data_IF_418297403091
#
_entry.id   IF_418297403091
#
_cell.length_a   1.000
_cell.length_b   1.000
_cell.length_c   1.000
_cell.angle_alpha   90.00
_cell.angle_beta   90.00
_cell.angle_gamma   90.00
#
_symmetry.space_group_name_H-M   'P 1'
#
loop_
_entity.id
_entity.type
_entity.pdbx_description
1 polymer ?
#
# COMPACT_ATOMS: atom_id res chain seq x y z
N UNK A 1 -5.84 7.62 14.49
CA UNK A 1 -5.58 6.06 14.94
C UNK A 1 -6.22 5.49 13.87
N UNK A 2 -7.47 4.77 13.67
CA UNK A 2 -8.30 3.75 13.09
C UNK A 2 -7.27 3.65 11.43
N UNK A 3 -7.25 4.53 10.54
CA UNK A 3 -6.58 4.59 9.48
C UNK A 3 -5.04 3.69 9.46
N UNK A 4 -4.02 3.95 10.61
CA UNK A 4 -2.91 3.65 11.16
C UNK A 4 -2.49 2.23 10.95
N UNK A 5 -3.90 1.62 12.46
CA UNK A 5 -4.37 0.24 12.73
C UNK A 5 -4.45 -0.08 11.47
N UNK A 6 -5.36 0.09 10.42
CA UNK A 6 -6.12 -0.29 9.23
C UNK A 6 -4.86 -0.66 7.72
N UNK A 7 -4.60 0.54 7.91
CA UNK A 7 -3.08 0.34 6.68
C UNK A 7 -2.06 0.34 7.20
N UNK A 8 -1.39 0.52 7.81
CA UNK A 8 0.06 0.09 8.07
C UNK A 8 0.15 -0.98 9.27
N UNK A 9 -0.64 -0.86 10.41
CA UNK A 9 -0.60 -2.05 11.05
C UNK A 9 -0.90 -3.44 10.57
N UNK A 10 -2.12 -3.40 9.89
CA UNK A 10 -2.92 -4.60 9.38
C UNK A 10 -1.76 -4.86 8.06
N UNK A 11 -1.25 -4.35 7.46
CA UNK A 11 0.29 -4.69 6.22
C UNK A 11 0.79 -5.29 7.04
N UNK A 12 1.67 -4.85 8.33
CA UNK A 12 2.32 -5.56 8.74
C UNK A 12 2.55 -7.09 9.35
N UNK A 13 1.54 -6.52 9.92
CA UNK A 13 0.91 -8.00 10.32
C UNK A 13 0.43 -9.45 9.33
N UNK A 14 0.19 -8.46 7.98
CA UNK A 14 -0.09 -9.72 7.48
C UNK A 14 1.13 -10.26 6.20
N UNK A 15 2.08 -9.04 6.48
CA UNK A 15 3.26 -9.37 6.28
C UNK A 15 4.14 -10.78 6.74
N UNK A 16 4.33 -10.47 8.37
CA UNK A 16 4.60 -11.16 9.22
C UNK A 16 4.16 -12.95 9.07
N UNK A 17 2.67 -12.76 8.72
CA UNK A 17 2.09 -13.95 8.74
C UNK A 17 2.71 -15.01 7.08
N UNK A 18 2.70 -13.73 6.61
CA UNK A 18 2.97 -14.20 5.10
C UNK A 18 4.66 -14.94 5.24
N UNK A 19 5.31 -14.30 5.57
CA UNK A 19 6.43 -14.20 5.63
C UNK A 19 6.93 -15.46 6.51
N UNK A 20 5.90 -16.34 7.56
CA UNK A 20 5.74 -17.57 8.51
C UNK A 20 5.60 -18.83 7.23
N UNK A 21 4.76 -18.29 6.22
CA UNK A 21 3.90 -19.20 5.91
C UNK A 21 4.22 -19.21 4.39
N UNK A 22 5.15 -18.76 4.12
CA UNK A 22 5.84 -18.62 2.36
C UNK A 22 7.48 -19.84 2.91
N UNK A 23 7.11 -20.75 2.12
CA UNK A 23 8.45 -21.42 1.96
C UNK A 23 9.69 -21.21 1.59
N UNK A 24 10.24 -21.13 2.55
CA UNK A 24 12.03 -20.38 1.72
C UNK A 24 12.34 -21.27 0.85
N UNK A 25 12.90 -20.91 -0.29
CA UNK A 25 13.22 -21.78 -1.37
C UNK A 25 12.74 -22.20 -2.35
N UNK A 26 10.64 -22.20 -1.76
CA UNK A 26 9.60 -22.89 -3.02
C UNK A 26 8.87 -21.72 -3.36
N UNK A 27 9.33 -20.64 -3.32
CA UNK A 27 8.94 -18.92 -3.66
C UNK A 27 7.89 -18.52 -3.37
N UNK A 28 7.28 -17.53 -3.59
CA UNK A 28 6.39 -16.27 -3.08
C UNK A 28 6.32 -15.28 -3.46
N UNK A 29 5.12 -14.60 -3.66
CA UNK A 29 4.92 -12.99 -3.78
C UNK A 29 4.49 -12.87 -2.71
N UNK A 30 4.94 -11.31 -2.36
CA UNK A 30 3.81 -10.32 -0.84
C UNK A 30 3.61 -9.09 -1.25
N UNK A 31 2.76 -8.57 -2.15
CA UNK A 31 2.10 -7.34 -2.84
C UNK A 31 1.29 -6.50 -1.83
N UNK A 32 1.76 -5.52 -2.12
CA UNK A 32 0.85 -4.28 -0.91
C UNK A 32 0.38 -2.84 -2.16
N UNK A 33 -0.63 -2.74 -1.85
CA UNK A 33 -1.32 -2.00 -2.04
C UNK A 33 -0.95 -0.90 -1.33
N UNK A 34 -0.88 0.09 -1.98
CA UNK A 34 -0.20 1.81 -1.58
C UNK A 34 -0.69 2.83 -1.84
N UNK A 35 -0.62 3.91 -2.39
CA UNK A 35 -1.23 4.78 -3.08
C UNK A 35 -0.54 6.21 -4.17
N UNK A 36 -0.68 6.49 -5.11
CA UNK A 36 0.37 7.28 -5.48
C UNK A 36 0.05 8.83 -4.93
N UNK A 37 -0.48 9.12 -4.29
CA UNK A 37 -0.42 9.96 -2.85
C UNK A 37 0.95 10.33 -1.99
N UNK A 38 1.42 9.01 -2.03
CA UNK A 38 2.92 8.69 -1.52
C UNK A 38 4.09 9.71 -1.75
N UNK A 39 3.66 10.05 -3.07
CA UNK A 39 4.26 11.01 -4.39
C UNK A 39 3.86 12.13 -4.57
N UNK A 40 2.59 12.60 -4.60
CA UNK A 40 1.91 13.83 -4.92
C UNK A 40 1.89 14.79 -3.51
N UNK A 41 2.05 13.84 -2.34
CA UNK A 41 1.28 14.79 -1.09
C UNK A 41 0.33 15.93 -0.99
N UNK A 42 -1.04 15.43 -1.95
CA UNK A 42 -1.57 16.33 -1.66
C UNK A 42 -2.27 17.06 -0.08
N UNK A 43 -2.95 18.55 -0.18
CA UNK A 43 -3.24 18.41 1.38
C UNK A 43 -4.40 17.46 1.68
N UNK A 44 -4.95 17.62 2.77
CA UNK A 44 -6.36 16.99 3.58
C UNK A 44 -6.01 14.80 3.30
N UNK A 45 -5.23 15.11 2.61
CA UNK A 45 -4.59 13.19 3.03
C UNK A 45 -3.99 12.59 3.72
N UNK A 46 -2.92 13.60 4.87
CA UNK A 46 -2.21 13.62 5.59
C UNK A 46 -2.20 11.87 6.19
N UNK A 47 -3.11 11.77 7.07
CA UNK A 47 -3.19 9.92 7.72
C UNK A 47 -3.27 9.23 6.84
N UNK A 48 -3.85 9.52 5.40
CA UNK A 48 -3.99 8.47 4.88
C UNK A 48 -2.96 8.19 3.65
N UNK A 49 -1.94 9.22 3.57
CA UNK A 49 -1.06 9.25 2.78
C UNK A 49 0.45 8.86 3.65
N UNK A 50 0.42 9.20 5.10
CA UNK A 50 1.49 8.59 5.97
C UNK A 50 1.41 7.08 6.26
N UNK A 51 0.05 6.52 6.29
CA UNK A 51 -0.07 5.17 6.17
C UNK A 51 0.49 4.33 5.09
N UNK A 52 -0.14 5.08 4.21
CA UNK A 52 0.68 4.00 3.09
C UNK A 52 2.07 4.13 3.00
N UNK A 53 2.72 5.43 2.90
CA UNK A 53 3.50 5.56 2.76
C UNK A 53 5.31 4.69 3.56
N UNK A 54 4.58 4.74 4.74
CA UNK A 54 5.10 3.53 5.69
C UNK A 54 4.89 2.26 5.42
N UNK A 55 3.96 1.89 4.42
CA UNK A 55 3.75 0.56 3.91
C UNK A 55 5.09 0.59 2.83
N UNK A 56 5.06 1.03 2.13
CA UNK A 56 6.49 1.19 1.00
C UNK A 56 7.47 1.65 1.67
N UNK A 57 8.11 1.95 2.72
CA UNK A 57 9.58 2.04 3.32
C UNK A 57 9.54 0.48 3.94
N UNK A 58 8.72 -0.32 4.36
CA UNK A 58 8.48 -1.82 4.95
C UNK A 58 8.25 -2.67 4.02
N UNK A 59 8.11 -2.28 2.67
CA UNK A 59 8.05 -3.14 1.33
C UNK A 59 9.35 -3.30 0.76
N UNK A 60 10.27 -1.75 0.93
CA UNK A 60 11.85 -2.26 0.57
C UNK A 60 12.21 -2.76 1.41
N UNK A 61 12.18 -2.63 3.01
CA UNK A 61 12.94 -3.38 3.90
C UNK A 61 12.81 -4.75 3.75
N UNK A 62 11.45 -5.33 3.17
CA UNK A 62 10.92 -6.78 3.58
C UNK A 62 11.68 -7.28 2.19
N UNK A 63 11.60 -6.92 1.39
CA UNK A 63 12.36 -6.97 0.00
C UNK A 63 13.96 -7.41 0.26
N UNK A 64 14.16 -6.42 0.86
CA UNK A 64 15.94 -7.05 1.28
C UNK A 64 16.39 -8.05 2.15
N UNK A 65 15.82 -8.06 3.50
CA UNK A 65 15.36 -9.44 4.11
C UNK A 65 15.34 -10.55 3.83
N UNK A 66 14.25 -10.55 2.42
CA UNK A 66 13.93 -11.85 1.92
C UNK A 66 14.81 -12.29 0.88
N UNK A 67 16.15 -11.51 0.68
CA UNK A 67 17.13 -11.75 -0.20
C UNK A 67 17.20 -13.50 -0.10
N UNK A 68 17.43 -13.76 -1.09
CA UNK A 68 18.13 -15.45 -1.07
C UNK A 68 17.02 -16.26 -0.99
N UNK A 69 15.78 -16.00 -0.87
CA UNK A 69 14.12 -17.01 0.30
C UNK A 69 13.79 -17.73 -1.20
N UNK A 70 13.54 -17.01 -2.32
CA UNK A 70 13.53 -17.15 -3.28
C UNK A 70 11.52 -16.13 -3.20
N UNK A 71 11.46 -15.31 -2.62
CA UNK A 71 10.69 -14.48 -2.05
C UNK A 71 10.24 -13.48 -2.69
N UNK A 72 9.60 -12.72 -3.72
CA UNK A 72 10.02 -11.29 -3.53
C UNK A 72 8.50 -10.54 -2.66
N UNK A 73 9.03 -9.42 -2.35
CA UNK A 73 8.08 -7.81 -1.90
C UNK A 73 7.91 -6.74 -2.45
N UNK A 74 7.15 -6.70 -2.97
CA UNK A 74 6.53 -5.01 -3.50
C UNK A 74 5.23 -4.29 -3.25
N UNK A 75 5.35 -3.63 -3.66
CA UNK A 75 4.03 -2.43 -3.58
C UNK A 75 3.70 -1.84 -5.01
N UNK A 76 2.31 -1.35 -5.19
CA UNK A 76 1.47 -1.02 -6.25
C UNK A 76 1.29 0.12 -5.82
N UNK A 77 0.94 1.48 -6.49
CA UNK A 77 0.75 2.74 -5.84
C UNK A 77 -0.28 3.15 -6.64
N UNK A 78 -1.61 2.87 -6.23
CA UNK A 78 -2.63 3.24 -7.76
C UNK A 78 -2.72 4.37 -7.55
N UNK A 79 -3.28 5.26 -8.50
CA UNK A 79 -3.53 6.76 -8.87
C UNK A 79 -5.35 6.48 -8.54
N UNK A 80 -5.83 7.91 -9.11
CA UNK A 80 -7.52 7.54 -9.35
C UNK A 80 -8.18 6.46 -9.79
N UNK A 81 -8.89 5.29 -9.35
CA UNK A 81 -9.42 4.53 -9.78
C UNK A 81 -10.67 3.96 -9.32
N UNK A 82 -11.39 3.75 -10.44
CA UNK A 82 -13.14 3.86 -10.05
C UNK A 82 -13.75 2.98 -9.31
N UNK A 83 -13.43 3.22 -8.28
CA UNK A 83 -13.87 2.61 -7.14
C UNK A 83 -14.78 2.99 -5.95
N UNK A 84 -15.84 2.78 -5.10
CA UNK A 84 -16.79 3.23 -4.31
C UNK A 84 -16.17 4.69 -3.44
N UNK A 85 -14.58 4.15 -2.75
CA UNK A 85 -13.86 4.62 -1.98
C UNK A 85 -13.45 6.02 -2.82
N UNK A 86 -13.30 6.08 -4.50
CA UNK A 86 -12.76 7.60 -5.23
C UNK A 86 -14.22 8.03 -5.17
N UNK A 87 -15.18 8.06 -5.46
CA UNK A 87 -16.65 8.75 -5.14
C UNK A 87 -16.76 9.21 -4.54
N UNK A 88 -16.54 8.78 -3.26
CA UNK A 88 -17.60 8.98 -2.18
C UNK A 88 -16.94 10.16 -1.89
N UNK A 89 -18.19 11.20 -1.74
CA UNK A 89 -17.63 12.69 -0.88
C UNK A 89 -17.63 12.98 -2.18
N UNK A 90 -17.24 13.06 -3.30
CA UNK A 90 -16.71 14.07 -4.80
C UNK A 90 -18.16 14.50 -5.31
N UNK A 91 -18.03 15.86 -6.07
CA UNK A 91 -19.00 16.10 -7.21
C UNK A 91 -18.00 15.15 -8.59
N UNK A 92 -19.44 15.28 -9.47
CA UNK A 92 -18.96 14.94 -10.84
C UNK A 92 -17.84 15.25 -11.62
N UNK A 93 -17.94 17.13 -11.29
CA UNK A 93 -16.82 18.02 -12.02
C UNK A 93 -15.13 17.38 -11.04
N UNK A 94 -15.05 17.72 -9.63
CA UNK A 94 -14.24 16.94 -8.71
C UNK A 94 -13.43 15.84 -9.56
N UNK A 95 -14.04 14.94 -10.02
CA UNK A 95 -14.05 13.52 -10.42
C UNK A 95 -13.37 14.15 -11.76
N UNK A 96 -14.23 14.91 -12.68
CA UNK A 96 -13.55 14.46 -13.74
C UNK A 96 -12.05 14.92 -13.94
N UNK A 97 -11.89 16.56 -12.99
CA UNK A 97 -10.67 16.93 -12.74
C UNK A 97 -9.65 16.06 -12.13
N UNK A 98 -10.13 15.48 -11.41
CA UNK A 98 -8.95 14.18 -10.75
C UNK A 98 -8.25 13.00 -11.57
N UNK A 99 -9.44 12.98 -12.95
CA UNK A 99 -9.87 11.71 -13.66
C UNK A 99 -8.47 12.02 -14.83
N UNK A 100 -8.47 13.08 -15.42
CA UNK A 100 -7.86 13.71 -16.73
C UNK A 100 -6.06 14.01 -16.15
#
# INVERSE_FOLDING_TARGET
>A
DRIMNVNARGAFLCAREAANRLKRGGGGRIIFLTTSLAAAFNPGYGAYTASKAGVEAMTKILAKELKGTGITANCVAPGPTATEMFFEGKTEETVKIIAE
#
